data_IF_752096289375
#
_entry.id   IF_752096289375
#
_cell.length_a   1.000
_cell.length_b   1.000
_cell.length_c   1.000
_cell.angle_alpha   90.00
_cell.angle_beta   90.00
_cell.angle_gamma   90.00
#
_symmetry.space_group_name_H-M   'P 1'
#
loop_
_entity.id
_entity.type
_entity.pdbx_description
1 polymer ?
#
# COMPACT_ATOMS: atom_id res chain seq x y z
N UNK A 1 2.54 9.40 17.92
CA UNK A 1 3.61 10.21 18.95
C UNK A 1 2.51 10.56 19.76
N UNK A 2 2.53 9.66 21.08
CA UNK A 2 1.23 9.88 22.11
C UNK A 2 1.82 11.47 22.57
N UNK A 3 0.67 12.21 22.55
CA UNK A 3 1.11 13.64 23.03
C UNK A 3 0.80 13.14 24.91
N UNK A 4 2.00 13.08 25.34
CA UNK A 4 2.40 12.87 26.62
C UNK A 4 2.22 14.41 28.11
N UNK A 5 0.94 15.08 28.10
CA UNK A 5 1.07 16.04 28.30
C UNK A 5 -0.41 16.71 28.19
N UNK A 6 -1.58 15.59 27.31
CA UNK A 6 -3.31 16.02 27.45
C UNK A 6 -3.88 15.51 28.52
N UNK A 7 -4.39 15.63 29.33
CA UNK A 7 -5.83 15.09 30.03
C UNK A 7 -6.66 14.83 28.98
N UNK A 8 -6.92 13.59 28.87
CA UNK A 8 -7.39 12.84 28.07
C UNK A 8 -8.85 12.88 28.86
N UNK A 9 -10.18 12.83 28.48
CA UNK A 9 -11.35 13.26 29.04
C UNK A 9 -11.77 11.55 28.88
N UNK A 10 -12.54 11.06 29.72
CA UNK A 10 -13.07 9.65 29.60
C UNK A 10 -13.95 9.00 28.76
N UNK A 11 -13.49 8.01 28.19
CA UNK A 11 -14.57 7.83 27.22
C UNK A 11 -15.97 7.37 27.59
N UNK A 12 -16.96 7.85 27.36
CA UNK A 12 -18.44 7.56 27.26
C UNK A 12 -18.43 5.40 27.36
N UNK A 13 -19.24 5.23 27.72
CA UNK A 13 -19.69 3.70 27.94
C UNK A 13 -20.27 3.40 26.33
N UNK A 14 -21.70 4.74 26.58
CA UNK A 14 -22.88 4.67 25.39
C UNK A 14 -23.13 6.06 25.18
N UNK A 15 -23.15 6.67 23.42
CA UNK A 15 -23.75 8.08 23.65
C UNK A 15 -24.74 8.21 23.62
N UNK A 16 -25.55 9.20 24.38
CA UNK A 16 -27.59 9.08 24.04
C UNK A 16 -27.98 9.59 22.85
N UNK A 17 -26.87 9.54 21.71
CA UNK A 17 -27.19 9.96 20.72
C UNK A 17 -25.98 10.09 19.51
N UNK A 18 -26.39 10.53 18.52
CA UNK A 18 -25.57 10.81 17.29
C UNK A 18 -24.51 11.99 17.63
N UNK A 19 -25.81 12.91 17.75
CA UNK A 19 -25.16 14.46 17.84
C UNK A 19 -24.22 14.43 18.32
N UNK A 20 -24.58 14.15 20.24
CA UNK A 20 -23.59 13.92 21.02
C UNK A 20 -22.06 13.01 20.74
N UNK A 21 -22.38 11.93 20.39
CA UNK A 21 -21.07 11.25 19.99
C UNK A 21 -20.38 12.22 18.70
N UNK A 22 -20.87 12.73 17.72
CA UNK A 22 -20.25 14.06 17.22
C UNK A 22 -19.64 15.12 17.62
N UNK A 23 -20.24 15.37 18.59
CA UNK A 23 -19.69 16.97 18.98
C UNK A 23 -18.55 16.49 20.18
N UNK A 24 -18.58 15.39 20.85
CA UNK A 24 -17.51 14.74 21.05
C UNK A 24 -15.93 14.41 20.75
N UNK A 25 -16.11 14.09 19.53
CA UNK A 25 -15.13 13.58 17.97
C UNK A 25 -15.04 14.74 17.64
N UNK A 26 -15.53 16.06 17.59
CA UNK A 26 -14.93 17.42 17.07
C UNK A 26 -13.59 17.99 17.89
N UNK A 27 -13.41 17.60 18.92
CA UNK A 27 -12.56 17.67 20.48
C UNK A 27 -11.57 16.66 20.49
N UNK A 28 -11.93 15.89 20.51
CA UNK A 28 -11.10 14.35 20.39
C UNK A 28 -10.58 13.37 19.39
N UNK A 29 -9.48 13.03 19.98
CA UNK A 29 -8.74 12.50 18.70
C UNK A 29 -9.27 10.68 19.37
N UNK A 30 -9.10 9.93 18.69
CA UNK A 30 -9.47 8.02 18.37
C UNK A 30 -8.21 7.75 19.05
N UNK A 31 -6.89 8.23 18.14
CA UNK A 31 -5.56 7.63 19.02
C UNK A 31 -5.21 7.60 20.44
N UNK A 32 -5.92 8.56 21.31
CA UNK A 32 -6.05 8.61 22.41
C UNK A 32 -6.54 8.15 23.38
N UNK A 33 -7.31 6.83 23.04
CA UNK A 33 -8.27 5.81 23.13
C UNK A 33 -7.48 4.47 22.85
N UNK A 34 -5.96 3.93 23.30
CA UNK A 34 -5.66 2.92 22.41
C UNK A 34 -6.86 1.52 23.11
N UNK A 35 -6.67 1.81 24.13
CA UNK A 35 -7.41 0.52 25.03
C UNK A 35 -9.29 0.27 24.14
N UNK A 36 -9.64 1.47 23.74
CA UNK A 36 -10.95 1.64 23.54
C UNK A 36 -10.90 0.36 22.19
N UNK A 37 -9.67 0.41 21.30
CA UNK A 37 -9.69 -0.35 20.45
C UNK A 37 -9.73 -1.88 20.21
N UNK A 38 -10.36 -2.67 19.63
CA UNK A 38 -9.97 -4.28 19.47
C UNK A 38 -9.32 -4.46 18.32
N UNK A 39 -7.97 -5.02 18.74
CA UNK A 39 -7.36 -5.65 17.71
C UNK A 39 -7.68 -6.66 16.37
N UNK A 40 -7.69 -5.92 15.37
CA UNK A 40 -8.44 -6.67 14.29
C UNK A 40 -7.14 -7.59 13.27
N UNK A 41 -7.80 -8.92 12.99
CA UNK A 41 -6.42 -9.77 11.90
C UNK A 41 -6.38 -8.80 11.20
N UNK A 42 -5.84 -8.24 10.31
CA UNK A 42 -5.61 -8.03 9.29
C UNK A 42 -5.14 -8.87 8.04
N UNK A 43 -5.53 -10.02 7.53
CA UNK A 43 -4.84 -11.08 7.04
C UNK A 43 -4.76 -10.75 5.60
N UNK A 44 -5.21 -9.32 5.36
CA UNK A 44 -5.25 -8.81 3.54
C UNK A 44 -5.16 -7.38 3.29
N UNK A 45 -4.41 -7.23 4.43
CA UNK A 45 -3.75 -5.57 4.55
C UNK A 45 -2.53 -5.21 3.35
N UNK A 46 -2.25 -6.37 2.63
CA UNK A 46 -1.65 -6.82 1.35
C UNK A 46 -2.23 -6.15 0.27
N UNK A 47 -1.40 -4.39 0.14
CA UNK A 47 -2.00 -3.89 -1.54
C UNK A 47 -1.17 -4.84 -2.48
N UNK A 48 -2.13 -6.27 -2.68
CA UNK A 48 -1.80 -6.97 -3.44
C UNK A 48 -1.40 -6.54 -5.19
N UNK A 49 -0.65 -6.33 -5.61
CA UNK A 49 -0.23 -6.01 -6.87
C UNK A 49 -0.23 -7.42 -7.71
N UNK A 50 -1.33 -7.87 -8.71
CA UNK A 50 -1.45 -8.54 -9.22
C UNK A 50 -0.03 -8.81 -10.32
N UNK A 51 0.32 -10.24 -9.62
CA UNK A 51 1.27 -10.73 -10.53
C UNK A 51 1.08 -12.01 -11.25
N UNK A 52 1.55 -11.92 -12.61
CA UNK A 52 1.41 -12.56 -14.05
C UNK A 52 2.26 -13.41 -14.35
N UNK A 53 2.59 -15.10 -14.48
CA UNK A 53 3.56 -15.52 -14.89
C UNK A 53 3.90 -15.35 -16.62
N UNK A 54 4.36 -15.71 -17.45
CA UNK A 54 4.63 -15.21 -18.64
C UNK A 54 5.84 -16.41 -18.86
N UNK A 55 5.98 -17.24 -20.22
CA UNK A 55 7.33 -17.80 -20.27
C UNK A 55 8.00 -17.06 -21.83
N UNK A 56 9.30 -16.98 -21.35
CA UNK A 56 10.05 -16.13 -22.02
C UNK A 56 11.21 -17.38 -22.53
N UNK A 57 12.01 -16.63 -24.11
CA UNK A 57 12.78 -17.34 -24.38
C UNK A 57 14.23 -17.52 -23.34
N UNK A 58 14.86 -18.49 -23.12
CA UNK A 58 16.14 -19.09 -22.74
C UNK A 58 17.58 -18.16 -22.91
N UNK A 59 17.16 -17.21 -24.04
CA UNK A 59 18.22 -16.09 -24.27
C UNK A 59 18.17 -14.78 -23.90
N UNK A 60 16.64 -14.65 -23.97
CA UNK A 60 15.85 -13.46 -23.39
C UNK A 60 16.47 -13.78 -21.71
N UNK A 61 16.16 -14.94 -20.92
CA UNK A 61 16.18 -14.66 -19.45
C UNK A 61 18.06 -14.92 -18.82
N UNK A 62 18.83 -15.10 -19.58
CA UNK A 62 19.99 -14.91 -19.84
C UNK A 62 20.21 -13.71 -19.80
N UNK A 63 19.55 -12.86 -20.72
CA UNK A 63 20.24 -11.16 -20.94
C UNK A 63 19.40 -10.25 -19.68
N UNK A 64 18.08 -10.81 -19.37
CA UNK A 64 17.55 -10.29 -18.49
C UNK A 64 18.60 -10.46 -17.14
N UNK A 65 19.18 -11.92 -16.46
CA UNK A 65 19.89 -11.96 -15.55
C UNK A 65 21.11 -11.27 -15.39
N UNK A 66 21.99 -10.80 -16.79
CA UNK A 66 22.79 -10.17 -16.99
C UNK A 66 22.60 -8.83 -16.32
N UNK A 67 21.89 -8.38 -16.65
CA UNK A 67 21.21 -6.64 -16.37
C UNK A 67 20.58 -6.50 -15.29
N UNK A 68 19.90 -7.30 -14.67
CA UNK A 68 19.55 -7.32 -13.92
C UNK A 68 20.73 -7.42 -12.28
N UNK A 69 21.54 -8.21 -12.72
CA UNK A 69 22.91 -8.39 -11.62
C UNK A 69 23.86 -6.85 -12.38
N UNK A 70 24.04 -6.60 -12.92
CA UNK A 70 24.67 -5.08 -13.34
C UNK A 70 24.14 -3.80 -12.26
N UNK A 71 22.34 -3.57 -12.64
CA UNK A 71 21.75 -3.04 -12.11
C UNK A 71 21.05 -2.90 -10.48
N UNK A 72 21.79 -4.31 -10.14
CA UNK A 72 21.09 -4.35 -8.98
C UNK A 72 19.60 -4.22 -8.30
N UNK A 73 19.10 -4.98 -9.57
CA UNK A 73 17.47 -4.83 -9.32
C UNK A 73 16.86 -6.57 -9.75
N UNK A 74 15.61 -6.46 -8.81
CA UNK A 74 15.17 -7.51 -9.31
C UNK A 74 14.65 -7.95 -10.71
N UNK A 75 15.09 -9.79 -10.74
CA UNK A 75 14.70 -9.67 -12.16
C UNK A 75 13.35 -9.31 -13.03
N UNK A 76 12.40 -9.47 -11.94
CA UNK A 76 10.71 -9.29 -12.52
C UNK A 76 10.43 -8.00 -12.33
N UNK A 77 11.29 -7.50 -11.30
CA UNK A 77 11.08 -5.73 -11.97
C UNK A 77 11.60 -5.30 -12.89
N UNK A 78 12.98 -5.83 -13.18
CA UNK A 78 13.30 -5.44 -14.87
C UNK A 78 12.55 -5.66 -15.98
N UNK A 79 12.18 -7.01 -16.00
CA UNK A 79 11.40 -7.49 -17.07
C UNK A 79 10.61 -6.57 -17.11
N UNK A 80 9.43 -6.59 -15.65
CA UNK A 80 7.88 -5.49 -16.19
C UNK A 80 8.30 -4.15 -16.39
N UNK A 81 9.42 -3.63 -16.51
CA UNK A 81 10.12 -2.06 -16.56
C UNK A 81 10.19 -1.91 -18.10
N UNK A 82 11.27 -2.83 -18.86
CA UNK A 82 10.85 -2.98 -20.30
C UNK A 82 9.87 -3.28 -20.78
N UNK A 83 9.40 -4.64 -20.50
CA UNK A 83 7.75 -4.39 -21.14
C UNK A 83 7.00 -3.54 -21.19
N UNK A 84 6.81 -2.63 -19.72
CA UNK A 84 6.08 -1.54 -19.60
C UNK A 84 7.02 -0.13 -21.31
N UNK A 85 7.99 -0.14 -20.67
CA UNK A 85 8.40 0.73 -22.16
C UNK A 85 8.67 0.54 -23.64
N UNK A 86 8.43 -1.02 -23.64
CA UNK A 86 8.46 -1.15 -25.08
C UNK A 86 6.53 -0.98 -25.28
N UNK A 87 5.81 -0.98 -24.44
CA UNK A 87 4.07 -1.08 -24.95
C UNK A 87 4.05 0.11 -25.25
N UNK A 88 4.30 0.83 -24.36
CA UNK A 88 3.86 2.65 -24.64
C UNK A 88 4.54 3.16 -25.80
N UNK A 89 5.72 2.62 -26.34
CA UNK A 89 6.23 2.86 -27.09
C UNK A 89 5.63 2.73 -28.49
N UNK A 90 5.53 1.51 -28.66
CA UNK A 90 4.49 0.52 -29.52
C UNK A 90 3.20 1.45 -30.20
N UNK A 91 2.32 1.67 -28.37
CA UNK A 91 1.12 2.35 -28.89
C UNK A 91 1.58 4.02 -29.12
N UNK A 92 2.09 4.90 -28.57
CA UNK A 92 2.62 5.90 -29.66
C UNK A 92 2.35 5.70 -31.10
N UNK A 93 3.37 4.78 -31.16
CA UNK A 93 3.63 4.92 -32.76
C UNK A 93 2.27 4.61 -33.67
N UNK A 94 1.48 3.86 -33.10
CA UNK A 94 0.13 3.48 -33.94
C UNK A 94 -1.20 4.14 -33.66
N UNK A 95 -0.60 5.55 -33.55
CA UNK A 95 -1.60 6.87 -33.52
C UNK A 95 -1.28 7.72 -34.35
N UNK A 96 -0.25 7.59 -35.18
CA UNK A 96 -0.03 9.12 -36.23
C UNK A 96 -0.01 8.37 -38.20
#
# INVERSE_FOLDING_TARGET
>A
MPNSGKRVDPLPEEFASYEEAAAFWDTHDTTDYPDAFQSVAVEEAALRQRRYEVEIDEDVLHMLREQARQRALPLSRLASDLLRQQLLLTSTSSSS
#
